data_IF_164521903393
#
_entry.id   IF_164521903393
#
_cell.length_a   1.000
_cell.length_b   1.000
_cell.length_c   1.000
_cell.angle_alpha   90.00
_cell.angle_beta   90.00
_cell.angle_gamma   90.00
#
_symmetry.space_group_name_H-M   'P 1'
#
loop_
_entity.id
_entity.type
_entity.pdbx_description
1 polymer ?
#
# COMPACT_ATOMS: atom_id res chain seq x y z
N UNK A 1 -33.07 -6.08 3.78
CA UNK A 1 -31.54 -6.28 3.44
C UNK A 1 -30.75 -5.10 2.92
N UNK A 2 -29.92 -4.09 2.84
CA UNK A 2 -29.10 -3.71 2.76
C UNK A 2 -28.32 -3.97 2.44
N UNK A 3 -27.72 -5.26 0.87
CA UNK A 3 -26.59 -5.55 0.63
C UNK A 3 -25.58 -4.70 0.95
N UNK A 4 -24.20 -5.24 1.90
CA UNK A 4 -23.18 -4.43 2.26
C UNK A 4 -22.33 -4.79 0.98
N UNK A 5 -21.99 -3.18 0.76
CA UNK A 5 -20.88 -3.26 -0.41
C UNK A 5 -19.72 -3.98 -0.51
N UNK A 6 -19.12 -3.61 -1.76
CA UNK A 6 -17.99 -4.66 -2.01
C UNK A 6 -16.60 -3.57 -1.49
N UNK A 7 -15.15 -3.97 -1.26
CA UNK A 7 -14.21 -3.13 -1.55
C UNK A 7 -13.31 -3.47 -2.42
N UNK A 8 -12.84 -2.53 -3.04
CA UNK A 8 -12.28 -2.25 -4.15
C UNK A 8 -10.69 -2.05 -3.80
N UNK A 9 -9.83 -3.08 -4.33
CA UNK A 9 -8.68 -3.04 -3.90
C UNK A 9 -7.28 -1.79 -5.02
N UNK A 10 -7.85 -1.23 -6.12
CA UNK A 10 -7.31 -0.43 -6.76
C UNK A 10 -7.55 1.09 -6.00
N UNK A 11 -8.97 1.56 -5.59
CA UNK A 11 -8.84 2.49 -5.10
C UNK A 11 -9.18 2.77 -3.56
N UNK A 12 -9.43 1.50 -2.83
CA UNK A 12 -8.79 1.45 -1.83
C UNK A 12 -10.85 1.71 -1.11
N UNK A 13 -11.70 1.84 -1.77
CA UNK A 13 -13.14 2.38 -0.96
C UNK A 13 -13.65 1.14 -1.26
N UNK A 14 -14.83 1.25 -0.13
CA UNK A 14 -16.25 0.24 -0.47
C UNK A 14 -17.21 1.05 -0.96
N UNK A 15 -17.61 0.29 -2.40
CA UNK A 15 -18.67 1.26 -3.36
C UNK A 15 -19.58 -0.19 -3.39
N UNK A 16 -21.00 0.60 -3.74
CA UNK A 16 -22.61 -0.57 -3.88
C UNK A 16 -21.70 -1.83 -4.95
N UNK A 17 -22.86 -2.76 -4.71
CA UNK A 17 -22.53 -3.97 -5.60
C UNK A 17 -22.47 -4.16 -6.90
N UNK A 18 -23.75 -2.69 -7.47
CA UNK A 18 -23.77 -2.38 -8.61
C UNK A 18 -22.85 -1.68 -9.71
N UNK A 19 -21.85 -1.34 -8.52
CA UNK A 19 -20.56 -0.28 -9.33
C UNK A 19 -19.40 -1.44 -9.45
N UNK A 20 -19.64 -2.81 -9.07
CA UNK A 20 -18.57 -3.98 -10.04
C UNK A 20 -19.05 -4.76 -11.19
N UNK A 21 -18.45 -5.42 -11.57
CA UNK A 21 -19.36 -5.80 -13.07
C UNK A 21 -19.01 -7.35 -12.49
N UNK A 22 -19.63 -8.76 -12.93
CA UNK A 22 -19.62 -9.88 -12.30
C UNK A 22 -18.02 -10.62 -12.29
N UNK A 23 -16.98 -10.40 -13.22
CA UNK A 23 -15.80 -10.32 -13.01
C UNK A 23 -14.97 -9.20 -12.02
N UNK A 24 -15.64 -7.80 -11.88
CA UNK A 24 -14.82 -7.02 -11.33
C UNK A 24 -15.00 -7.26 -9.76
N UNK A 25 -16.32 -8.20 -9.44
CA UNK A 25 -16.51 -8.79 -8.28
C UNK A 25 -15.59 -9.57 -8.09
N UNK A 26 -15.17 -10.60 -8.48
CA UNK A 26 -14.25 -12.30 -8.33
C UNK A 26 -12.80 -10.85 -8.49
N UNK A 27 -12.61 -9.83 -8.97
CA UNK A 27 -11.15 -9.20 -8.56
C UNK A 27 -10.79 -8.60 -7.89
N UNK A 28 -12.30 -7.87 -6.98
CA UNK A 28 -12.33 -6.72 -6.04
C UNK A 28 -11.87 -5.70 -6.77
N UNK A 29 -11.97 -5.76 -8.06
CA UNK A 29 -12.17 -4.38 -9.05
C UNK A 29 -13.43 -3.86 -9.37
N UNK A 30 -13.97 -1.95 -8.65
CA UNK A 30 -14.80 -1.83 -9.42
C UNK A 30 -14.67 -0.80 -11.01
N UNK A 31 -15.80 -1.12 -11.30
CA UNK A 31 -16.40 -0.90 -13.13
C UNK A 31 -14.94 1.00 -13.46
N UNK A 32 -15.09 1.52 -12.25
CA UNK A 32 -14.65 2.80 -12.56
C UNK A 32 -12.95 2.27 -12.54
N UNK A 33 -12.36 1.38 -11.67
CA UNK A 33 -11.38 1.19 -11.90
C UNK A 33 -10.85 0.35 -13.16
N UNK A 34 -11.45 -0.59 -13.48
CA UNK A 34 -11.47 -1.52 -14.69
C UNK A 34 -11.33 -0.99 -15.75
N UNK A 35 -12.10 -0.05 -15.72
CA UNK A 35 -11.96 0.93 -17.05
C UNK A 35 -10.38 2.13 -16.89
N UNK A 36 -9.33 1.95 -15.98
CA UNK A 36 -8.41 2.71 -15.96
C UNK A 36 -6.96 1.50 -16.72
N UNK A 37 -5.92 2.24 -17.60
CA UNK A 37 -4.71 1.92 -17.93
C UNK A 37 -4.36 0.34 -17.01
N UNK A 38 -3.67 -0.75 -17.26
CA UNK A 38 -3.34 -1.82 -16.95
C UNK A 38 -1.95 -0.94 -15.33
N UNK A 39 -1.21 0.08 -15.91
CA UNK A 39 -0.43 0.37 -15.52
C UNK A 39 -0.58 1.75 -13.97
N UNK A 40 -2.36 2.71 -14.60
CA UNK A 40 -2.98 3.27 -13.60
C UNK A 40 -2.95 2.25 -12.22
N UNK A 41 -3.81 0.72 -12.62
CA UNK A 41 -4.48 0.18 -12.12
C UNK A 41 -3.08 -0.53 -10.70
N UNK A 42 -2.04 -0.59 -11.58
CA UNK A 42 -1.00 -1.24 -10.64
C UNK A 42 -0.53 -0.05 -10.26
N UNK A 43 -0.52 0.98 -10.36
CA UNK A 43 0.40 1.96 -9.47
C UNK A 43 -0.70 2.39 -7.79
N UNK A 44 -2.22 2.91 -8.78
CA UNK A 44 -2.95 3.11 -7.50
C UNK A 44 -3.21 1.75 -6.59
N UNK A 45 -2.90 0.60 -6.81
CA UNK A 45 -2.74 -0.60 -6.09
C UNK A 45 -2.13 -0.95 -5.03
N UNK A 46 -0.43 -0.16 -5.44
CA UNK A 46 0.26 -0.35 -4.84
C UNK A 46 0.77 0.99 -4.03
N UNK A 47 -0.15 2.17 -4.39
CA UNK A 47 -0.05 3.25 -3.21
C UNK A 47 -1.27 2.80 -2.17
N UNK A 48 -2.22 2.54 -2.73
CA UNK A 48 -3.35 1.67 -1.46
C UNK A 48 -2.95 1.25 -0.68
N UNK A 49 -1.94 -0.19 -1.15
CA UNK A 49 -1.68 -0.63 -0.43
C UNK A 49 -0.28 -0.31 0.92
N UNK A 50 0.70 0.60 0.58
CA UNK A 50 1.42 1.41 1.65
C UNK A 50 0.90 1.79 2.43
N UNK A 51 -0.47 2.87 2.13
CA UNK A 51 -1.09 3.35 2.85
C UNK A 51 -1.88 2.57 3.94
N UNK A 52 -2.32 1.16 3.78
CA UNK A 52 -3.15 0.37 4.54
C UNK A 52 -2.02 -0.54 4.67
N UNK A 53 -0.63 -0.33 5.03
CA UNK A 53 0.11 -1.14 5.56
C UNK A 53 0.05 -1.10 7.21
N UNK A 54 0.34 -2.45 7.64
CA UNK A 54 -0.01 -2.49 9.67
C UNK A 54 1.13 -1.65 10.06
N UNK A 55 1.12 -1.44 11.11
CA UNK A 55 2.43 -0.79 12.39
C UNK A 55 3.30 -1.50 12.68
N UNK A 56 2.99 -2.55 12.97
CA UNK A 56 3.99 -4.00 12.61
C UNK A 56 4.02 -5.00 10.81
N UNK A 57 5.47 -4.06 11.10
CA UNK A 57 5.79 -5.30 9.58
C UNK A 57 6.44 -6.66 9.09
N UNK A 58 5.67 -7.32 8.60
CA UNK A 58 6.33 -9.01 8.96
C UNK A 58 7.65 -8.59 8.04
N UNK A 59 9.02 -9.86 8.16
CA UNK A 59 10.10 -9.85 7.05
C UNK A 59 9.51 -9.47 5.29
N UNK A 60 8.38 -10.37 5.06
CA UNK A 60 7.80 -10.38 3.72
C UNK A 60 7.16 -8.53 3.73
N UNK A 61 6.83 -7.96 4.38
CA UNK A 61 6.09 -6.71 3.89
C UNK A 61 7.14 -5.68 3.95
N UNK A 62 8.17 -6.03 4.76
CA UNK A 62 9.41 -5.28 5.26
C UNK A 62 10.33 -5.05 3.82
N UNK A 63 10.90 -6.87 3.08
CA UNK A 63 11.31 -6.58 1.96
C UNK A 63 10.24 -6.08 0.67
N UNK A 64 8.76 -6.15 1.05
CA UNK A 64 8.34 -5.53 -0.32
C UNK A 64 8.14 -4.33 -0.22
N UNK A 65 8.53 -3.46 1.17
CA UNK A 65 8.50 -2.13 0.97
C UNK A 65 9.71 -1.24 1.09
N UNK A 66 10.70 -2.09 1.45
CA UNK A 66 12.13 -1.65 0.78
C UNK A 66 12.45 -1.51 -0.84
N UNK A 67 12.05 -2.86 -1.37
CA UNK A 67 11.86 -2.81 -2.79
C UNK A 67 10.78 -1.70 -3.34
N UNK A 68 10.08 -1.35 -3.12
CA UNK A 68 9.09 -0.20 -3.54
C UNK A 68 9.47 1.27 -3.11
N UNK A 69 10.15 1.39 -2.42
CA UNK A 69 11.58 2.40 -2.20
C UNK A 69 12.23 2.85 -3.47
N UNK A 70 12.16 1.88 -4.07
CA UNK A 70 13.35 1.92 -5.68
C UNK A 70 12.06 1.87 -6.90
N UNK A 71 11.33 2.46 -6.69
CA UNK A 71 10.22 1.76 -8.23
C UNK A 71 10.55 2.81 -8.57
N UNK A 72 10.33 2.63 -10.17
CA UNK A 72 10.30 3.41 -11.31
C UNK A 72 9.54 4.31 -11.37
N UNK A 73 8.62 4.39 -10.39
CA UNK A 73 7.32 5.31 -10.50
C UNK A 73 7.56 5.97 -8.98
N UNK A 74 7.85 7.30 -9.38
CA UNK A 74 7.96 8.12 -8.57
C UNK A 74 7.21 8.71 -7.39
N UNK A 75 5.36 8.82 -7.69
CA UNK A 75 4.75 8.55 -6.32
C UNK A 75 4.64 7.47 -5.48
N UNK A 76 4.71 6.22 -6.01
CA UNK A 76 5.13 4.76 -5.35
C UNK A 76 6.64 4.79 -4.72
N UNK A 77 7.17 5.07 -5.43
CA UNK A 77 8.79 5.34 -4.63
C UNK A 77 8.76 6.70 -3.61
N UNK A 78 8.30 7.85 -3.62
CA UNK A 78 8.28 8.92 -2.46
C UNK A 78 7.50 7.97 -1.30
N UNK A 79 6.09 7.68 -1.43
CA UNK A 79 5.69 7.14 -0.71
C UNK A 79 6.02 6.25 0.15
N UNK A 80 6.66 5.03 -0.92
CA UNK A 80 7.40 3.53 0.39
C UNK A 80 7.97 4.45 1.09
N UNK A 81 9.58 5.57 0.90
CA UNK A 81 10.26 5.80 1.72
C UNK A 81 9.92 6.85 2.75
N UNK A 82 8.50 7.27 2.72
CA UNK A 82 8.03 8.01 3.83
C UNK A 82 7.59 6.94 4.83
N UNK A 83 6.87 6.11 4.07
CA UNK A 83 6.20 5.06 5.12
C UNK A 83 7.54 4.03 5.76
N UNK A 84 8.51 3.99 5.25
CA UNK A 84 9.51 2.87 5.92
C UNK A 84 10.63 4.00 6.72
N UNK A 85 10.77 5.41 6.84
CA UNK A 85 11.43 6.46 7.11
C UNK A 85 10.61 6.30 8.94
N UNK A 86 9.11 7.00 8.72
CA UNK A 86 8.33 6.80 9.99
C UNK A 86 7.93 5.58 10.94
N UNK A 87 8.50 4.44 10.26
CA UNK A 87 8.57 2.98 11.03
C UNK A 87 10.07 2.79 11.65
N UNK A 88 11.09 3.15 10.74
CA UNK A 88 12.39 2.74 11.16
C UNK A 88 13.31 4.14 11.06
N UNK A 89 13.25 5.27 11.94
CA UNK A 89 13.87 6.51 11.59
C UNK A 89 14.93 5.76 12.29
N UNK A 90 15.63 6.62 11.41
CA UNK A 90 17.92 6.66 11.67
C UNK A 90 17.44 6.36 13.00
N UNK A 91 18.57 5.48 13.58
CA UNK A 91 18.96 5.79 14.90
C UNK A 91 19.83 7.15 15.43
N UNK A 92 20.04 7.75 16.31
CA UNK A 92 19.91 8.89 16.38
C UNK A 92 21.60 8.78 16.85
N UNK A 93 22.74 9.30 16.43
CA UNK A 93 23.86 9.13 16.57
C UNK A 93 24.17 8.70 18.10
N UNK A 94 23.09 9.79 18.91
CA UNK A 94 23.15 9.53 20.39
C UNK A 94 22.65 8.45 21.16
N UNK A 95 22.24 7.38 20.43
CA UNK A 95 21.50 6.23 20.71
C UNK A 95 22.94 5.08 20.42
N UNK A 96 24.05 4.87 19.80
CA UNK A 96 25.08 4.43 19.57
C UNK A 96 26.06 4.49 20.77
N UNK A 97 26.07 5.59 21.81
CA UNK A 97 27.17 5.72 22.62
C UNK A 97 27.27 4.89 23.77
N UNK A 98 25.61 4.58 24.25
CA UNK A 98 25.07 3.47 24.99
C UNK A 98 25.38 1.98 24.93
N UNK A 99 25.99 1.55 24.02
CA UNK A 99 25.99 0.10 23.26
C UNK A 99 27.11 0.09 23.42
N UNK A 100 28.22 0.72 24.37
CA UNK A 100 29.67 0.39 24.40
C UNK A 100 30.57 0.58 25.87
N UNK A 101 29.25 0.65 26.72
CA UNK A 101 30.07 0.28 28.01
C UNK A 101 28.67 -0.42 28.63
N UNK A 102 29.23 -1.88 28.80
CA UNK A 102 29.32 -2.90 29.72
C UNK A 102 29.34 -4.37 29.39
#
# INVERSE_FOLDING_TARGET
>A
MKKHGHYCKVCGEYKANEKFSGKGHAAHICKSCASLPPEKQAEQMTVNRLLNLPWRLSKEQISWLKNRMKDKRPEVRALAKEQYEMRFPPKRLEDIEDDFIE
#
